data_IF_594608586186
#
_entry.id   IF_594608586186
#
_cell.length_a   1.000
_cell.length_b   1.000
_cell.length_c   1.000
_cell.angle_alpha   90.00
_cell.angle_beta   90.00
_cell.angle_gamma   90.00
#
_symmetry.space_group_name_H-M   'P 1'
#
loop_
_entity.id
_entity.type
_entity.pdbx_description
1 polymer ?
#
# COMPACT_ATOMS: atom_id res chain seq x y z
N UNK A 1 31.83 -31.61 -34.61
CA UNK A 1 30.71 -31.39 -33.35
C UNK A 1 30.67 -30.09 -33.49
N UNK A 2 30.18 -29.43 -34.26
CA UNK A 2 29.92 -27.97 -34.33
C UNK A 2 29.09 -27.36 -33.44
N UNK A 3 29.83 -26.75 -32.65
CA UNK A 3 28.77 -25.40 -31.66
C UNK A 3 28.24 -24.37 -32.56
N UNK A 4 27.01 -24.48 -32.51
CA UNK A 4 26.03 -23.69 -32.99
C UNK A 4 25.98 -22.42 -31.26
N UNK A 5 26.46 -21.73 -31.47
CA UNK A 5 26.59 -20.64 -30.24
C UNK A 5 25.51 -19.44 -30.73
N UNK A 6 24.78 -19.89 -29.30
CA UNK A 6 24.31 -18.86 -28.15
C UNK A 6 23.85 -17.65 -28.17
N UNK A 7 23.38 -17.19 -29.84
CA UNK A 7 22.84 -15.93 -30.14
C UNK A 7 21.52 -15.54 -29.80
N UNK A 8 20.78 -16.48 -30.06
CA UNK A 8 19.32 -16.51 -29.32
C UNK A 8 18.82 -16.42 -28.17
N UNK A 9 19.94 -17.04 -27.38
CA UNK A 9 19.30 -16.58 -25.95
C UNK A 9 19.47 -15.82 -24.98
N UNK A 10 20.65 -14.76 -25.43
CA UNK A 10 21.07 -13.40 -25.09
C UNK A 10 19.91 -12.11 -24.72
N UNK A 11 19.18 -11.86 -25.45
CA UNK A 11 17.77 -11.03 -25.12
C UNK A 11 17.21 -11.61 -24.16
N UNK A 12 16.51 -13.33 -24.28
CA UNK A 12 15.80 -13.62 -23.11
C UNK A 12 16.42 -13.59 -22.06
N UNK A 13 17.37 -13.86 -21.75
CA UNK A 13 18.21 -13.72 -20.66
C UNK A 13 18.94 -12.73 -19.58
N UNK A 14 18.40 -11.54 -20.94
CA UNK A 14 18.78 -9.92 -20.29
C UNK A 14 17.26 -9.73 -19.71
N UNK A 15 16.46 -9.83 -20.35
CA UNK A 15 14.78 -9.36 -19.53
C UNK A 15 14.55 -10.16 -18.81
N UNK A 16 15.33 -11.48 -18.36
CA UNK A 16 14.73 -12.43 -17.22
C UNK A 16 15.56 -11.53 -15.93
N UNK A 17 16.79 -11.22 -16.31
CA UNK A 17 17.57 -10.54 -15.46
C UNK A 17 17.02 -9.17 -14.73
N UNK A 18 16.61 -8.68 -15.70
CA UNK A 18 15.75 -7.10 -15.70
C UNK A 18 14.13 -7.79 -14.33
N UNK A 19 13.44 -8.73 -14.80
CA UNK A 19 12.24 -8.89 -14.28
C UNK A 19 12.80 -9.14 -13.07
N UNK A 20 14.03 -10.07 -12.70
CA UNK A 20 14.19 -10.28 -11.07
C UNK A 20 14.28 -9.60 -10.79
N UNK A 21 15.00 -8.77 -11.01
CA UNK A 21 15.22 -7.27 -9.96
C UNK A 21 14.18 -6.19 -9.93
N UNK A 22 13.17 -6.01 -10.64
CA UNK A 22 12.20 -5.32 -10.96
C UNK A 22 11.27 -5.92 -9.92
N UNK A 23 11.20 -7.54 -9.74
CA UNK A 23 10.61 -7.91 -8.73
C UNK A 23 11.22 -7.81 -7.50
N UNK A 24 12.12 -7.98 -7.11
CA UNK A 24 13.20 -7.37 -5.83
C UNK A 24 12.55 -5.92 -5.57
N UNK A 25 12.67 -5.28 -5.98
CA UNK A 25 12.42 -3.66 -5.67
C UNK A 25 10.85 -4.01 -5.79
N UNK A 26 9.75 -4.90 -6.11
CA UNK A 26 8.74 -4.46 -5.74
C UNK A 26 8.50 -5.19 -4.48
N UNK A 27 9.07 -6.35 -3.96
CA UNK A 27 9.34 -6.94 -2.57
C UNK A 27 9.46 -5.99 -1.05
N UNK A 28 10.57 -4.93 -1.86
CA UNK A 28 11.40 -4.30 -0.92
C UNK A 28 9.94 -3.32 -0.39
N UNK A 29 9.30 -2.43 -1.31
CA UNK A 29 8.07 -2.06 -1.28
C UNK A 29 7.41 -2.31 -0.44
N UNK A 30 6.66 -3.74 -1.10
CA UNK A 30 5.36 -4.16 -0.52
C UNK A 30 5.85 -4.30 1.04
N UNK A 31 6.98 -5.07 1.53
CA UNK A 31 7.41 -4.78 2.91
C UNK A 31 6.92 -3.80 3.52
N UNK A 32 7.93 -2.59 2.42
CA UNK A 32 7.24 -1.15 3.42
C UNK A 32 5.98 -0.85 3.45
N UNK A 33 5.50 -1.02 2.53
CA UNK A 33 3.42 -1.06 2.75
C UNK A 33 3.03 -1.57 3.38
N UNK A 34 3.28 -3.09 4.03
CA UNK A 34 2.60 -3.61 5.25
C UNK A 34 3.10 -2.90 6.63
N UNK A 35 4.57 -2.63 6.49
CA UNK A 35 5.17 -1.93 7.82
C UNK A 35 4.02 -0.43 8.35
N UNK A 36 4.18 0.35 7.05
CA UNK A 36 3.41 1.83 7.43
C UNK A 36 1.84 1.57 7.34
N UNK A 37 1.40 0.18 6.54
CA UNK A 37 -0.22 0.22 7.18
C UNK A 37 -0.15 -0.46 8.31
N UNK A 38 0.30 -1.09 9.02
CA UNK A 38 0.50 -1.32 10.39
C UNK A 38 0.14 -0.66 11.19
N UNK A 39 1.51 0.33 11.15
CA UNK A 39 1.85 1.79 11.98
C UNK A 39 0.52 2.40 11.79
N UNK A 40 0.15 2.97 10.90
CA UNK A 40 -1.06 3.95 10.47
C UNK A 40 -2.27 3.40 11.33
N UNK A 41 -2.61 2.02 10.93
CA UNK A 41 -3.59 1.23 11.52
C UNK A 41 -4.09 1.59 13.20
N UNK A 42 -2.34 1.34 13.49
CA UNK A 42 -2.42 1.10 15.16
C UNK A 42 -2.42 2.65 15.92
N UNK A 43 -1.59 3.35 14.83
CA UNK A 43 -2.09 4.96 15.40
C UNK A 43 -3.66 5.60 15.59
N UNK A 44 -4.19 5.08 14.26
CA UNK A 44 -5.78 5.67 13.95
C UNK A 44 -6.66 4.93 15.39
N UNK A 45 -6.03 3.75 15.67
CA UNK A 45 -6.82 3.21 17.02
C UNK A 45 -6.38 3.84 17.88
N UNK A 46 -5.35 4.32 18.10
CA UNK A 46 -4.76 5.26 19.14
C UNK A 46 -5.69 6.42 19.50
N UNK A 47 -5.72 7.25 18.20
CA UNK A 47 -6.56 8.62 18.49
C UNK A 47 -8.12 8.22 18.37
N UNK A 48 -8.62 6.71 18.13
CA UNK A 48 -10.22 6.54 18.69
C UNK A 48 -9.86 6.29 19.56
N UNK A 49 -9.20 5.80 20.77
CA UNK A 49 -9.27 5.70 22.12
C UNK A 49 -9.04 6.88 23.06
N UNK A 50 -7.93 7.75 22.22
CA UNK A 50 -8.10 9.24 23.21
C UNK A 50 -9.18 10.23 23.07
N UNK A 51 -10.13 10.15 21.95
CA UNK A 51 -11.45 10.59 21.45
C UNK A 51 -12.40 10.10 22.02
N UNK A 52 -12.57 8.92 22.44
CA UNK A 52 -13.53 8.30 23.40
C UNK A 52 -13.13 8.87 25.00
N UNK A 53 -12.04 8.76 25.08
CA UNK A 53 -11.48 9.32 26.66
C UNK A 53 -11.49 10.41 26.95
N UNK A 54 -11.87 11.29 25.69
CA UNK A 54 -11.91 13.05 26.12
C UNK A 54 -13.61 13.15 26.05
N UNK A 55 -14.79 11.91 25.81
CA UNK A 55 -15.52 12.43 26.00
C UNK A 55 -16.75 12.58 24.56
N UNK A 56 -15.84 12.11 23.09
CA UNK A 56 -15.94 12.55 21.88
C UNK A 56 -16.34 11.11 21.57
N UNK A 57 -17.24 11.24 20.21
CA UNK A 57 -16.84 10.06 19.58
C UNK A 57 -15.20 8.98 18.81
N UNK A 58 -15.83 8.11 18.59
CA UNK A 58 -14.72 7.36 17.99
C UNK A 58 -14.60 7.83 16.24
N UNK A 59 -15.48 8.20 15.73
CA UNK A 59 -14.95 8.79 14.34
C UNK A 59 -15.40 10.19 14.14
N UNK A 60 -14.53 10.76 13.44
CA UNK A 60 -14.94 11.88 13.18
C UNK A 60 -14.59 11.93 11.40
N UNK A 61 -16.24 12.28 11.00
CA UNK A 61 -16.36 12.38 9.55
C UNK A 61 -15.79 13.00 8.58
N UNK A 62 -15.87 14.35 8.94
CA UNK A 62 -15.13 15.50 8.33
C UNK A 62 -13.55 14.90 8.05
N UNK A 63 -12.87 13.97 9.03
CA UNK A 63 -11.48 14.08 8.97
C UNK A 63 -11.41 12.25 7.90
N UNK A 64 -12.12 11.58 8.00
CA UNK A 64 -12.57 10.71 7.32
C UNK A 64 -12.68 10.91 5.88
N UNK A 65 -13.46 11.93 5.57
CA UNK A 65 -13.75 12.30 4.13
C UNK A 65 -12.49 13.11 3.67
N UNK A 66 -11.78 13.88 4.15
CA UNK A 66 -10.31 14.29 4.28
C UNK A 66 -9.25 13.29 3.44
N UNK A 67 -9.56 12.32 4.23
CA UNK A 67 -8.58 10.94 3.78
C UNK A 67 -8.67 10.59 2.74
N UNK A 68 -10.10 10.24 2.24
CA UNK A 68 -10.52 9.77 1.11
C UNK A 68 -10.43 10.85 -0.51
N UNK A 69 -11.00 12.20 0.11
CA UNK A 69 -10.27 12.58 -0.94
C UNK A 69 -9.11 13.27 -1.38
N UNK A 70 -8.03 12.90 -0.31
CA UNK A 70 -6.54 12.70 -0.34
C UNK A 70 -6.41 11.33 -1.62
N UNK A 71 -6.67 10.42 -1.33
CA UNK A 71 -6.39 9.23 -1.73
C UNK A 71 -6.99 9.05 -3.23
N UNK A 72 -8.20 9.89 -3.17
CA UNK A 72 -8.93 9.97 -4.76
C UNK A 72 -8.17 11.26 -5.75
N UNK A 73 -7.66 12.05 -4.73
CA UNK A 73 -6.47 12.89 -4.90
C UNK A 73 -5.87 12.39 -6.11
N UNK A 74 -4.75 11.63 -5.40
CA UNK A 74 -3.47 10.81 -5.90
C UNK A 74 -3.55 9.73 -6.53
N UNK A 75 -4.61 9.09 -6.52
CA UNK A 75 -4.74 7.63 -7.20
C UNK A 75 -6.41 7.19 -7.89
N UNK A 76 -6.99 8.59 -8.04
CA UNK A 76 -8.39 8.25 -8.43
C UNK A 76 -9.37 7.78 -7.78
N UNK A 77 -10.15 6.94 -8.57
CA UNK A 77 -11.18 6.42 -8.04
C UNK A 77 -11.29 4.77 -7.24
N UNK A 78 -9.57 4.55 -8.00
CA UNK A 78 -8.87 2.92 -6.56
C UNK A 78 -8.53 3.59 -5.97
N UNK A 79 -8.28 5.14 -5.38
CA UNK A 79 -7.44 5.46 -4.30
C UNK A 79 -9.01 5.27 -3.23
N UNK A 80 -9.71 6.01 -4.01
CA UNK A 80 -11.40 5.97 -2.58
C UNK A 80 -11.66 4.82 -1.92
N UNK A 81 -11.27 3.67 -3.05
CA UNK A 81 -11.41 2.17 -2.34
C UNK A 81 -10.00 1.72 -1.27
N UNK A 82 -9.14 2.10 -1.83
CA UNK A 82 -7.79 2.05 -0.69
C UNK A 82 -8.23 2.77 0.38
N UNK A 83 -8.18 4.05 0.42
CA UNK A 83 -8.57 4.83 1.67
C UNK A 83 -10.01 4.23 2.59
N UNK A 84 -10.94 3.99 1.68
CA UNK A 84 -12.12 3.22 2.59
C UNK A 84 -11.15 1.51 3.19
N UNK A 85 -10.08 0.77 2.90
CA UNK A 85 -9.85 -0.19 3.84
C UNK A 85 -8.65 0.32 4.52
N UNK A 86 -7.88 1.30 4.32
CA UNK A 86 -6.91 1.91 5.43
C UNK A 86 -7.88 2.43 6.44
N UNK A 87 -9.50 3.23 6.48
CA UNK A 87 -9.88 3.19 7.73
C UNK A 87 -10.41 2.34 8.03
N UNK A 88 -11.24 1.58 7.36
CA UNK A 88 -11.32 0.01 8.15
C UNK A 88 -10.66 -0.43 9.06
N UNK A 89 -9.05 -0.63 8.75
CA UNK A 89 -7.86 -0.97 9.35
C UNK A 89 -7.30 -0.33 10.85
N UNK A 90 -7.87 0.66 10.70
CA UNK A 90 -7.61 1.81 11.46
C UNK A 90 -8.44 2.12 13.14
N UNK A 91 -10.14 2.06 12.45
CA UNK A 91 -11.20 2.50 13.78
C UNK A 91 -12.52 0.89 13.60
N UNK A 92 -11.77 0.15 12.53
CA UNK A 92 -12.81 -1.05 12.97
C UNK A 92 -13.70 -1.02 11.63
N UNK A 93 -14.91 -1.83 11.36
CA UNK A 93 -15.95 -1.91 10.79
C UNK A 93 -16.68 -0.90 10.85
N UNK A 94 -17.77 0.25 10.07
CA UNK A 94 -18.99 0.37 10.58
C UNK A 94 -20.05 0.11 11.08
#
# INVERSE_FOLDING_TARGET
MSTIATADQQPADAASAEIAQLRTRIDEIDTALVQLWQERAALSQRVGAARVAAGGTRLALAREREILDRFHRDLGPTGTQLGLLILRAGRGPL
#
